data_IF_595301565241
#
_entry.id   IF_595301565241
#
_cell.length_a   1.000
_cell.length_b   1.000
_cell.length_c   1.000
_cell.angle_alpha   90.00
_cell.angle_beta   90.00
_cell.angle_gamma   90.00
#
_symmetry.space_group_name_H-M   'P 1'
#
loop_
_entity.id
_entity.type
_entity.pdbx_description
1 polymer ?
#
# COMPACT_ATOMS: atom_id res chain seq x y z
N UNK A 1 -48.56 -5.44 60.25
CA UNK A 1 -47.12 -4.44 59.63
C UNK A 1 -46.83 -5.52 59.78
N UNK A 2 -46.31 -6.56 59.81
CA UNK A 2 -45.03 -7.39 59.55
C UNK A 2 -45.22 -7.93 57.59
N UNK A 3 -46.06 -7.12 56.94
CA UNK A 3 -46.26 -7.78 55.78
C UNK A 3 -45.56 -6.80 54.77
N UNK A 4 -46.14 -5.16 55.09
CA UNK A 4 -45.24 -4.45 55.02
C UNK A 4 -43.74 -4.18 54.75
N UNK A 5 -43.22 -4.93 55.85
CA UNK A 5 -41.84 -5.14 56.77
C UNK A 5 -41.22 -5.87 55.57
N UNK A 6 -42.01 -7.09 55.03
CA UNK A 6 -41.43 -7.67 53.47
C UNK A 6 -41.59 -7.18 52.10
N UNK A 7 -42.57 -6.95 52.19
CA UNK A 7 -42.41 -6.09 50.54
C UNK A 7 -41.68 -4.82 50.66
N UNK A 8 -41.04 -4.04 51.40
CA UNK A 8 -40.04 -3.13 51.52
C UNK A 8 -38.82 -3.74 51.67
N UNK A 9 -38.20 -5.27 52.24
CA UNK A 9 -37.33 -5.82 51.80
C UNK A 9 -37.42 -5.91 50.16
N UNK A 10 -38.36 -7.02 49.69
CA UNK A 10 -38.29 -7.56 48.65
C UNK A 10 -37.88 -6.44 47.38
N UNK A 11 -38.44 -4.92 47.65
CA UNK A 11 -37.91 -4.13 47.14
C UNK A 11 -36.78 -3.65 46.71
N UNK A 12 -35.82 -3.62 47.86
CA UNK A 12 -34.62 -3.36 48.06
C UNK A 12 -33.62 -4.02 47.16
N UNK A 13 -34.21 -5.94 47.46
CA UNK A 13 -33.63 -7.16 46.76
C UNK A 13 -33.82 -6.86 45.19
N UNK A 14 -34.84 -6.57 44.41
CA UNK A 14 -34.80 -6.25 43.12
C UNK A 14 -34.69 -5.14 42.84
N UNK A 15 -33.91 -4.40 43.54
CA UNK A 15 -33.21 -3.07 43.10
C UNK A 15 -31.91 -3.34 43.25
N UNK A 16 -31.12 -3.83 43.78
CA UNK A 16 -30.16 -4.67 43.67
C UNK A 16 -29.86 -5.43 42.62
N UNK A 17 -30.77 -6.46 42.25
CA UNK A 17 -30.79 -7.45 41.46
C UNK A 17 -30.99 -6.77 40.07
N UNK A 18 -31.75 -5.23 40.08
CA UNK A 18 -31.75 -4.60 38.82
C UNK A 18 -30.45 -4.28 38.35
N UNK A 19 -29.70 -3.30 39.39
CA UNK A 19 -28.39 -2.85 39.29
C UNK A 19 -27.24 -4.06 38.89
N UNK A 20 -27.21 -4.80 39.36
CA UNK A 20 -26.32 -6.32 39.07
C UNK A 20 -26.25 -6.58 37.25
N UNK A 21 -28.07 -6.74 36.88
CA UNK A 21 -28.12 -6.49 35.47
C UNK A 21 -27.96 -5.57 34.78
N UNK A 22 -27.83 -4.33 35.09
CA UNK A 22 -27.38 -3.05 34.38
C UNK A 22 -25.64 -3.63 34.38
N UNK A 23 -25.53 -3.71 35.63
CA UNK A 23 -23.71 -3.57 35.53
C UNK A 23 -23.50 -4.87 34.19
N UNK A 24 -23.95 -6.09 34.14
CA UNK A 24 -23.76 -7.25 33.23
C UNK A 24 -23.98 -6.41 32.04
N UNK A 25 -25.03 -6.04 31.51
CA UNK A 25 -25.36 -5.10 30.51
C UNK A 25 -24.18 -4.39 29.51
N UNK A 26 -23.73 -3.71 30.84
CA UNK A 26 -22.21 -2.79 30.39
C UNK A 26 -21.28 -3.23 30.38
N UNK A 27 -21.08 -4.60 31.00
CA UNK A 27 -19.53 -5.60 30.66
C UNK A 27 -19.65 -6.39 29.40
N UNK A 28 -20.99 -6.67 28.67
CA UNK A 28 -21.17 -7.51 27.87
C UNK A 28 -20.57 -6.43 26.53
N UNK A 29 -21.41 -4.98 26.86
CA UNK A 29 -20.79 -3.99 25.30
C UNK A 29 -19.33 -3.47 25.32
N UNK A 30 -18.75 -3.86 26.66
CA UNK A 30 -17.10 -3.54 26.87
C UNK A 30 -16.40 -4.71 25.75
N UNK A 31 -17.15 -6.05 26.06
CA UNK A 31 -16.63 -6.92 25.57
C UNK A 31 -16.71 -6.95 23.94
N UNK A 32 -18.02 -6.48 23.37
CA UNK A 32 -18.45 -6.24 21.94
C UNK A 32 -17.26 -4.80 21.51
N UNK A 33 -17.22 -3.72 22.00
CA UNK A 33 -16.37 -2.54 21.64
C UNK A 33 -14.87 -2.97 21.69
N UNK A 34 -14.41 -4.12 22.06
CA UNK A 34 -13.09 -4.50 22.49
C UNK A 34 -12.79 -5.27 21.35
N UNK A 35 -13.52 -5.58 20.75
CA UNK A 35 -13.93 -6.80 19.59
C UNK A 35 -14.06 -5.98 18.21
N UNK A 36 -14.45 -4.90 18.26
CA UNK A 36 -14.47 -3.73 17.21
C UNK A 36 -13.12 -3.02 17.25
N UNK A 37 -12.80 -2.49 18.41
CA UNK A 37 -11.77 -1.96 18.58
C UNK A 37 -10.33 -3.05 18.05
N UNK A 38 -10.25 -3.76 17.91
CA UNK A 38 -9.54 -4.88 17.25
C UNK A 38 -9.76 -5.31 15.74
N UNK A 39 -11.12 -5.23 15.09
CA UNK A 39 -11.29 -5.56 14.01
C UNK A 39 -10.20 -4.20 13.21
N UNK A 40 -10.62 -2.64 13.95
CA UNK A 40 -10.19 -1.76 13.55
C UNK A 40 -8.45 -1.70 13.46
N UNK A 41 -8.17 -2.05 14.24
CA UNK A 41 -6.71 -2.27 14.68
C UNK A 41 -6.19 -3.06 13.68
N UNK A 42 -6.46 -4.31 13.47
CA UNK A 42 -5.91 -5.18 12.21
C UNK A 42 -6.42 -4.39 11.21
N UNK A 43 -7.35 -3.39 10.42
CA UNK A 43 -7.40 -2.91 8.93
C UNK A 43 -6.57 -1.50 9.38
N UNK A 44 -5.97 -0.61 10.52
CA UNK A 44 -4.90 0.12 10.24
C UNK A 44 -3.56 -0.63 9.47
N UNK A 45 -3.44 -1.59 10.73
CA UNK A 45 -2.02 -2.56 10.57
C UNK A 45 -2.03 -3.12 8.48
N UNK A 46 -3.16 -3.39 8.20
CA UNK A 46 -3.21 -3.62 6.60
C UNK A 46 -3.29 -2.37 5.66
N UNK A 47 -3.60 -1.52 6.00
CA UNK A 47 -3.64 -0.24 5.07
C UNK A 47 -1.88 0.24 5.56
N UNK A 48 -1.64 0.28 6.80
CA UNK A 48 -0.41 0.64 6.83
C UNK A 48 0.98 -0.34 5.49
N UNK A 49 0.30 -1.36 5.48
CA UNK A 49 1.36 -2.79 4.81
C UNK A 49 1.18 -1.86 3.45
N UNK A 50 0.00 -1.77 3.03
CA UNK A 50 -0.24 -1.54 1.51
C UNK A 50 0.13 0.44 1.10
N UNK A 51 0.10 0.53 2.24
CA UNK A 51 1.06 2.58 1.87
C UNK A 51 2.46 2.36 1.94
N UNK A 52 2.94 1.15 2.21
CA UNK A 52 4.47 1.21 2.35
C UNK A 52 4.72 0.34 0.99
N UNK A 53 3.70 -0.86 0.73
CA UNK A 53 4.02 -1.42 -0.92
C UNK A 53 3.78 -0.40 -1.91
N UNK A 54 3.06 0.30 -1.71
CA UNK A 54 2.22 2.07 -2.77
C UNK A 54 3.61 2.78 -2.82
N UNK A 55 4.12 3.07 -1.73
CA UNK A 55 5.19 3.89 -1.62
C UNK A 55 6.47 3.16 -2.12
N UNK A 56 6.88 2.01 -2.39
CA UNK A 56 8.17 1.33 -2.88
C UNK A 56 7.22 1.29 -4.21
N UNK A 57 6.29 0.95 -4.88
CA UNK A 57 6.05 1.05 -6.48
C UNK A 57 6.62 2.60 -6.89
N UNK A 58 6.32 3.10 -5.99
CA UNK A 58 6.48 4.80 -6.42
C UNK A 58 7.50 5.26 -6.80
N UNK A 59 8.39 4.72 -5.61
CA UNK A 59 9.82 5.10 -5.80
C UNK A 59 10.17 4.48 -6.90
N UNK A 60 10.24 3.16 -7.12
CA UNK A 60 11.02 2.02 -8.52
C UNK A 60 9.98 3.14 -9.65
N UNK A 61 8.93 3.46 -9.92
CA UNK A 61 9.13 4.22 -10.67
C UNK A 61 9.15 5.53 -11.39
N UNK A 62 9.32 5.80 -9.96
CA UNK A 62 9.97 7.57 -9.82
C UNK A 62 11.84 7.44 -10.20
N UNK A 63 12.32 6.86 -9.56
CA UNK A 63 13.60 6.48 -10.01
C UNK A 63 14.08 6.01 -11.57
N UNK A 64 12.99 5.42 -12.18
CA UNK A 64 13.17 5.11 -13.80
C UNK A 64 13.03 6.64 -14.42
N UNK A 65 12.46 7.32 -14.06
CA UNK A 65 11.69 8.85 -14.79
C UNK A 65 13.19 9.47 -14.72
N UNK A 66 13.47 9.58 -13.32
CA UNK A 66 14.48 10.70 -12.99
C UNK A 66 15.97 9.92 -13.38
N UNK A 67 16.36 8.73 -13.95
CA UNK A 67 17.34 8.16 -14.78
C UNK A 67 17.16 8.66 -16.28
N UNK A 68 16.07 8.36 -16.69
CA UNK A 68 15.70 8.99 -17.93
C UNK A 68 15.80 10.06 -18.55
N UNK A 69 15.68 11.08 -17.18
CA UNK A 69 15.72 12.60 -17.39
C UNK A 69 17.39 13.05 -17.15
N UNK A 70 17.85 12.20 -16.07
CA UNK A 70 19.40 11.97 -16.07
C UNK A 70 20.28 11.87 -17.30
N UNK A 71 19.96 11.07 -17.73
CA UNK A 71 20.76 10.59 -18.63
C UNK A 71 20.38 11.04 -19.96
N UNK A 72 19.05 11.73 -20.48
CA UNK A 72 18.66 12.65 -21.12
C UNK A 72 19.91 14.06 -20.90
N UNK A 73 20.07 14.80 -20.15
CA UNK A 73 20.30 15.93 -19.29
C UNK A 73 21.73 15.63 -19.51
N UNK A 74 22.08 15.08 -18.59
CA UNK A 74 24.04 14.92 -18.39
C UNK A 74 24.62 13.87 -19.75
N UNK A 75 23.99 13.26 -19.94
CA UNK A 75 25.45 12.26 -21.11
C UNK A 75 24.14 11.96 -22.63
N UNK A 76 23.12 13.15 -23.11
CA UNK A 76 22.43 12.90 -24.29
C UNK A 76 22.31 11.76 -24.56
N UNK A 77 22.33 10.08 -23.90
CA UNK A 77 21.96 8.93 -24.19
C UNK A 77 20.51 8.65 -25.22
N UNK A 78 19.71 9.38 -26.15
CA UNK A 78 18.69 8.76 -26.58
C UNK A 78 18.93 6.78 -26.99
N UNK A 79 17.59 6.47 -26.59
CA UNK A 79 17.78 4.82 -27.11
C UNK A 79 17.56 5.48 -28.64
N UNK A 80 18.67 4.49 -29.57
CA UNK A 80 18.52 4.84 -30.92
C UNK A 80 17.24 4.52 -31.60
N UNK A 81 16.78 5.14 -32.34
CA UNK A 81 15.26 5.75 -32.34
C UNK A 81 14.81 4.03 -33.91
N UNK A 82 14.01 3.32 -34.37
CA UNK A 82 13.97 2.53 -35.27
C UNK A 82 14.48 2.28 -36.45
N UNK A 83 14.40 4.44 -37.11
CA UNK A 83 15.08 4.90 -38.43
C UNK A 83 16.88 4.70 -38.45
N UNK A 84 17.15 4.44 -37.23
CA UNK A 84 18.47 4.81 -37.01
C UNK A 84 19.23 2.72 -37.13
N UNK A 85 18.23 1.90 -36.85
CA UNK A 85 19.22 0.83 -37.29
C UNK A 85 18.26 0.57 -38.60
N UNK A 86 19.57 -0.37 -39.09
CA UNK A 86 19.36 -0.87 -40.74
C UNK A 86 18.50 -1.69 -40.97
N UNK A 87 16.99 -2.43 -41.70
CA UNK A 87 16.54 -2.86 -42.35
C UNK A 87 16.56 -4.45 -42.42
N UNK A 88 18.05 -5.00 -42.73
CA UNK A 88 18.72 -6.07 -42.70
C UNK A 88 20.07 -6.02 -43.39
N UNK A 89 20.40 -6.93 -43.63
CA UNK A 89 21.91 -7.45 -44.60
C UNK A 89 22.14 -7.02 -45.65
N UNK A 90 21.35 -6.93 -46.63
CA UNK A 90 21.20 -5.97 -47.55
C UNK A 90 21.32 -4.61 -47.94
N UNK A 91 20.58 -4.22 -46.71
CA UNK A 91 20.97 -2.66 -46.16
C UNK A 91 22.40 -2.29 -45.73
N UNK A 92 23.14 -3.25 -45.03
CA UNK A 92 23.99 -3.30 -44.55
C UNK A 92 25.10 -3.32 -45.98
N UNK A 93 25.06 -4.15 -46.76
CA UNK A 93 25.98 -4.25 -48.14
C UNK A 93 25.77 -3.07 -48.97
N UNK A 94 24.90 -2.36 -48.20
CA UNK A 94 25.30 -1.01 -49.03
C UNK A 94 25.77 0.68 -48.53
N UNK A 95 26.29 -0.32 -47.01
CA UNK A 95 26.56 0.94 -46.25
C UNK A 95 28.50 0.93 -46.35
N UNK A 96 28.21 -0.41 -47.01
CA UNK A 96 30.18 -0.47 -47.47
C UNK A 96 31.21 0.93 -47.54
N UNK A 97 30.41 1.86 -48.06
CA UNK A 97 30.96 2.87 -48.59
C UNK A 97 30.81 4.44 -48.13
N UNK A 98 29.56 4.43 -46.88
CA UNK A 98 29.10 5.25 -46.05
C UNK A 98 30.61 5.60 -45.42
N UNK A 99 31.10 6.90 -45.27
CA UNK A 99 32.01 7.56 -44.75
C UNK A 99 31.31 7.91 -43.41
N UNK A 100 31.86 7.89 -42.09
CA UNK A 100 31.10 7.64 -40.83
C UNK A 100 30.61 9.18 -40.72
N UNK A 101 29.96 10.10 -40.71
CA UNK A 101 29.39 11.39 -40.45
C UNK A 101 29.50 11.96 -38.96
N UNK A 102 30.54 12.44 -38.80
CA UNK A 102 30.94 12.62 -37.39
C UNK A 102 32.54 13.10 -36.82
N UNK A 103 32.77 13.62 -36.41
CA UNK A 103 34.27 13.11 -36.30
C UNK A 103 34.69 11.71 -35.73
N UNK A 104 36.08 10.95 -36.31
CA UNK A 104 36.51 10.24 -35.76
C UNK A 104 35.91 9.59 -34.17
N UNK A 105 34.83 8.87 -33.80
CA UNK A 105 34.80 8.12 -32.52
C UNK A 105 35.73 7.58 -31.86
N UNK A 106 36.53 8.20 -31.75
CA UNK A 106 37.61 7.43 -30.75
C UNK A 106 37.20 7.09 -28.95
N UNK A 107 36.54 6.10 -29.38
CA UNK A 107 36.41 5.72 -27.68
C UNK A 107 37.21 6.18 -26.85
N UNK A 108 36.60 6.41 -25.45
CA UNK A 108 37.77 7.17 -24.91
C UNK A 108 37.74 5.89 -24.15
N UNK A 109 39.66 5.30 -23.36
CA UNK A 109 39.66 4.21 -23.53
C UNK A 109 39.28 3.81 -22.20
N UNK A 110 38.16 2.62 -22.14
CA UNK A 110 37.53 2.29 -21.09
C UNK A 110 38.56 1.93 -19.77
N UNK A 111 38.37 2.70 -18.99
CA UNK A 111 39.14 2.01 -17.92
C UNK A 111 38.57 1.72 -16.93
N UNK A 112 38.41 0.05 -17.31
CA UNK A 112 38.07 -1.01 -16.52
C UNK A 112 38.63 -0.72 -15.09
N UNK A 113 37.62 -0.39 -14.13
CA UNK A 113 37.90 -0.65 -12.45
C UNK A 113 38.15 -2.33 -12.50
N UNK A 114 39.64 -3.11 -12.54
CA UNK A 114 39.70 -3.94 -12.30
C UNK A 114 39.16 -4.03 -10.42
N UNK A 115 37.82 -4.80 -10.29
CA UNK A 115 37.57 -5.23 -9.09
C UNK A 115 38.57 -6.70 -9.10
N UNK A 116 39.62 -6.35 -8.16
CA UNK A 116 40.28 -7.60 -7.76
C UNK A 116 39.53 -8.48 -6.83
N UNK A 117 39.29 -9.60 -7.35
CA UNK A 117 38.59 -10.93 -6.48
C UNK A 117 39.63 -10.96 -5.62
N UNK A 118 39.27 -11.41 -4.35
CA UNK A 118 39.48 -10.82 -2.97
C UNK A 118 41.18 -12.12 -2.68
N UNK A 119 41.35 -13.14 -3.25
CA UNK A 119 42.11 -14.26 -3.57
C UNK A 119 43.85 -13.74 -3.37
N UNK A 120 43.78 -12.51 -4.17
CA UNK A 120 45.61 -12.11 -4.33
C UNK A 120 45.83 -11.11 -3.31
N UNK A 121 45.34 -10.55 -2.31
CA UNK A 121 45.12 -9.55 -1.63
C UNK A 121 45.94 -10.61 -0.32
N UNK A 122 47.45 -9.47 0.52
CA UNK A 122 47.95 -10.55 1.90
C UNK A 122 46.95 -9.62 2.86
N UNK A 123 45.93 -10.79 3.42
CA UNK A 123 44.75 -10.45 4.54
C UNK A 123 45.31 -10.21 5.47
N UNK A 124 45.22 -8.51 6.07
CA UNK A 124 44.93 -8.01 6.70
C UNK A 124 43.82 -8.46 7.68
N UNK A 125 43.56 -8.76 8.50
CA UNK A 125 42.22 -9.15 9.61
C UNK A 125 41.41 -8.26 9.31
N UNK A 126 40.42 -7.85 8.76
CA UNK A 126 39.14 -6.95 8.89
C UNK A 126 38.45 -7.91 9.39
N UNK A 127 38.05 -7.13 10.26
CA UNK A 127 36.70 -7.58 11.03
C UNK A 127 35.15 -7.39 10.46
N UNK A 128 34.89 -8.14 10.15
CA UNK A 128 33.70 -8.37 9.08
C UNK A 128 32.21 -7.99 9.52
N UNK A 129 31.93 -6.57 9.03
CA UNK A 129 30.59 -5.78 9.40
C UNK A 129 29.54 -7.10 9.51
N UNK A 130 29.13 -7.36 10.85
CA UNK A 130 27.75 -8.26 10.86
C UNK A 130 26.56 -7.92 10.25
N UNK A 131 26.78 -8.36 8.75
CA UNK A 131 25.12 -8.92 8.15
C UNK A 131 23.80 -9.29 8.88
N UNK A 132 23.00 -8.57 9.36
CA UNK A 132 21.70 -8.94 10.09
C UNK A 132 21.04 -10.09 9.40
N UNK A 133 21.64 -10.81 8.16
CA UNK A 133 21.01 -11.56 7.38
C UNK A 133 21.06 -13.16 7.42
N UNK A 134 21.65 -13.62 8.51
CA UNK A 134 22.46 -14.94 9.04
C UNK A 134 21.40 -15.81 9.58
N UNK A 135 20.39 -15.36 10.65
CA UNK A 135 19.80 -16.00 11.18
C UNK A 135 18.32 -16.32 10.63
N UNK A 136 18.04 -16.48 9.51
CA UNK A 136 17.19 -16.95 9.25
C UNK A 136 16.87 -18.12 7.89
N UNK A 137 17.86 -19.19 8.10
CA UNK A 137 18.04 -19.68 7.39
C UNK A 137 17.54 -20.71 8.21
N UNK A 138 16.50 -21.61 8.55
CA UNK A 138 15.73 -22.77 8.99
C UNK A 138 16.00 -23.69 7.89
N UNK A 139 16.71 -24.78 7.84
CA UNK A 139 16.75 -25.70 6.76
C UNK A 139 16.04 -26.71 7.41
N UNK A 140 14.63 -26.55 6.84
CA UNK A 140 13.51 -27.44 6.77
C UNK A 140 13.28 -27.99 5.56
N UNK A 141 14.51 -29.03 4.80
CA UNK A 141 13.63 -28.91 3.30
C UNK A 141 12.41 -30.05 3.35
N UNK A 142 11.69 -28.96 2.68
CA UNK A 142 10.48 -29.57 1.88
C UNK A 142 10.89 -30.08 0.45
N UNK A 143 10.73 -31.36 1.34
CA UNK A 143 10.96 -32.53 0.15
C UNK A 143 9.27 -32.12 -0.98
N UNK A 144 9.53 -31.45 -2.20
CA UNK A 144 8.79 -30.91 -3.02
C UNK A 144 7.77 -32.28 -3.25
N UNK A 145 6.41 -31.69 -2.69
CA UNK A 145 5.45 -32.98 -3.32
C UNK A 145 4.96 -32.04 -4.24
N UNK A 146 5.10 -33.29 -5.91
CA UNK A 146 4.57 -32.60 -6.70
C UNK A 146 2.62 -32.60 -6.34
N UNK A 147 2.24 -31.51 -7.00
CA UNK A 147 1.10 -30.89 -7.00
C UNK A 147 0.17 -32.09 -7.77
N UNK A 148 -0.42 -32.81 -7.71
CA UNK A 148 -1.65 -33.63 -8.66
C UNK A 148 -2.69 -32.77 -8.41
N UNK A 149 -3.21 -32.11 -9.45
CA UNK A 149 -4.47 -31.40 -9.50
C UNK A 149 -5.65 -32.18 -9.19
N UNK A 150 -6.04 -32.46 -8.04
CA UNK A 150 -7.16 -32.96 -7.40
C UNK A 150 -8.22 -31.76 -7.86
N UNK A 151 -8.88 -32.13 -9.73
CA UNK A 151 -10.36 -31.80 -9.88
C UNK A 151 -11.46 -31.87 -8.49
N UNK A 152 -11.10 -31.17 -7.71
CA UNK A 152 -12.51 -30.51 -6.77
C UNK A 152 -13.23 -30.03 -7.49
N UNK A 153 -14.16 -30.10 -7.84
CA UNK A 153 -15.59 -29.62 -9.03
C UNK A 153 -16.79 -29.64 -7.74
N UNK A 154 -16.35 -28.88 -6.71
CA UNK A 154 -17.17 -28.33 -5.43
C UNK A 154 -17.43 -27.40 -5.47
N UNK A 155 -18.72 -26.78 -6.45
CA UNK A 155 -19.14 -25.78 -6.11
C UNK A 155 -18.84 -24.15 -5.18
N UNK A 156 -18.12 -23.42 -7.12
CA UNK A 156 -18.17 -22.18 -6.71
C UNK A 156 -19.53 -21.70 -6.95
N UNK A 157 -19.58 -20.88 -5.36
CA UNK A 157 -20.76 -20.29 -5.31
C UNK A 157 -20.77 -19.54 -6.35
N UNK A 158 -21.90 -19.40 -6.78
CA UNK A 158 -22.67 -18.44 -7.76
C UNK A 158 -21.95 -16.96 -7.90
N UNK A 159 -21.21 -16.87 -8.82
CA UNK A 159 -21.05 -15.46 -9.01
C UNK A 159 -21.81 -14.38 -9.04
N UNK A 160 -22.53 -13.36 -8.14
CA UNK A 160 -23.29 -12.53 -8.39
C UNK A 160 -22.83 -11.55 -9.87
N UNK A 161 -24.20 -11.55 -10.52
CA UNK A 161 -24.12 -11.01 -11.85
C UNK A 161 -23.30 -9.46 -11.98
N UNK A 162 -22.11 -9.73 -12.36
CA UNK A 162 -21.79 -8.69 -12.84
C UNK A 162 -22.37 -8.19 -13.83
N UNK A 163 -23.46 -7.27 -14.16
CA UNK A 163 -24.29 -6.58 -14.55
C UNK A 163 -23.26 -5.64 -16.22
N UNK A 164 -23.67 -6.73 -17.28
CA UNK A 164 -22.89 -6.76 -18.14
C UNK A 164 -23.36 -4.42 -18.87
N UNK A 165 -21.72 -4.28 -19.34
CA UNK A 165 -21.66 -3.29 -19.68
C UNK A 165 -22.77 -2.21 -20.61
N UNK A 166 -23.73 -3.49 -21.13
CA UNK A 166 -25.26 -3.32 -21.56
C UNK A 166 -26.14 -2.78 -20.81
N UNK A 167 -26.32 -3.17 -19.85
CA UNK A 167 -27.26 -3.24 -18.43
C UNK A 167 -26.65 -2.03 -17.62
N UNK A 168 -25.59 -1.43 -17.76
CA UNK A 168 -25.00 -0.52 -16.74
C UNK A 168 -25.63 1.01 -17.65
N UNK A 169 -25.01 0.69 -19.37
CA UNK A 169 -25.73 1.74 -19.78
C UNK A 169 -27.30 2.14 -20.10
N UNK A 170 -27.93 0.94 -19.59
CA UNK A 170 -29.58 1.17 -19.49
C UNK A 170 -30.09 1.97 -18.36
N UNK A 171 -29.19 1.17 -17.49
CA UNK A 171 -29.73 2.14 -16.09
C UNK A 171 -29.15 3.53 -16.00
N UNK A 172 -27.82 3.98 -16.71
CA UNK A 172 -27.51 5.39 -16.85
C UNK A 172 -28.46 6.64 -17.57
N UNK A 173 -29.01 5.45 -18.52
CA UNK A 173 -30.33 6.60 -19.67
C UNK A 173 -31.14 6.31 -19.14
N UNK A 174 -32.05 5.79 -17.94
CA UNK A 174 -33.25 5.93 -17.00
C UNK A 174 -32.93 6.99 -16.03
N UNK A 175 -33.49 8.21 -16.76
CA UNK A 175 -34.09 9.11 -15.94
C UNK A 175 -34.83 9.71 -14.99
N UNK A 176 -35.57 8.23 -14.22
CA UNK A 176 -36.47 8.16 -13.25
C UNK A 176 -35.55 7.97 -11.90
N UNK A 177 -34.46 7.54 -12.26
CA UNK A 177 -33.52 7.14 -10.56
C UNK A 177 -32.52 8.26 -10.94
N UNK A 178 -32.19 8.79 -9.38
CA UNK A 178 -31.18 9.66 -9.55
C UNK A 178 -29.59 8.91 -9.62
N UNK A 179 -29.24 9.27 -10.17
CA UNK A 179 -27.78 9.28 -10.91
C UNK A 179 -26.65 8.51 -9.91
N UNK A 180 -25.95 7.41 -9.69
CA UNK A 180 -25.34 6.78 -8.70
C UNK A 180 -24.29 7.44 -8.32
N UNK A 181 -23.55 8.02 -9.66
CA UNK A 181 -22.33 9.04 -9.32
C UNK A 181 -22.49 10.29 -8.57
N UNK A 182 -23.89 11.18 -8.91
CA UNK A 182 -24.39 12.10 -7.80
C UNK A 182 -24.51 11.88 -6.61
N UNK A 183 -24.69 10.91 -6.37
CA UNK A 183 -24.98 10.39 -4.70
C UNK A 183 -23.37 9.91 -4.19
N UNK A 184 -22.39 9.84 -5.28
CA UNK A 184 -21.27 9.31 -4.54
C UNK A 184 -20.44 10.63 -3.65
N UNK A 185 -20.75 11.58 -5.25
CA UNK A 185 -20.04 12.86 -5.21
C UNK A 185 -20.56 13.89 -3.58
N UNK A 186 -22.39 13.85 -3.74
CA UNK A 186 -22.88 14.28 -2.40
C UNK A 186 -22.17 13.51 -0.82
N UNK A 187 -22.42 12.32 -0.90
CA UNK A 187 -21.63 11.50 0.34
C UNK A 187 -20.18 12.22 0.62
N UNK A 188 -19.16 12.48 -0.42
CA UNK A 188 -17.85 12.95 -0.58
C UNK A 188 -18.18 14.36 0.41
N UNK A 189 -19.18 15.41 -0.69
CA UNK A 189 -18.95 16.62 -0.37
C UNK A 189 -19.61 16.81 1.28
N UNK A 190 -20.53 15.99 1.79
CA UNK A 190 -20.55 15.50 3.00
C UNK A 190 -19.91 15.00 4.16
N UNK A 191 -18.69 14.12 3.13
CA UNK A 191 -17.80 13.87 4.55
C UNK A 191 -16.47 15.31 4.69
N UNK A 192 -16.13 15.71 3.70
CA UNK A 192 -15.38 16.88 3.20
C UNK A 192 -15.78 18.31 4.21
N UNK A 193 -17.24 18.89 4.06
CA UNK A 193 -17.73 19.36 5.46
C UNK A 193 -17.46 18.85 6.50
N UNK A 194 -17.78 17.92 7.46
CA UNK A 194 -17.42 17.59 8.12
C UNK A 194 -16.00 17.26 9.08
N UNK A 195 -14.85 17.34 7.78
CA UNK A 195 -13.46 17.40 8.15
C UNK A 195 -13.44 18.61 8.03
N UNK A 196 -13.57 19.94 7.06
CA UNK A 196 -13.35 21.17 7.25
C UNK A 196 -14.20 21.61 8.18
N UNK A 197 -14.70 21.21 9.15
CA UNK A 197 -15.57 21.80 10.24
C UNK A 197 -14.83 23.49 10.99
N UNK A 198 -15.25 24.16 11.04
CA UNK A 198 -14.50 25.56 11.71
C UNK A 198 -13.84 25.57 12.98
N UNK A 199 -14.59 24.37 13.27
CA UNK A 199 -13.87 24.19 15.22
C UNK A 199 -12.91 22.93 14.56
N UNK A 200 -12.41 22.14 13.68
CA UNK A 200 -11.52 21.54 13.96
C UNK A 200 -10.01 22.14 13.48
N UNK A 201 -10.57 22.79 12.21
CA UNK A 201 -9.37 24.13 11.92
C UNK A 201 -8.68 25.17 13.27
N UNK A 202 -9.97 25.18 14.09
CA UNK A 202 -9.65 25.95 14.80
C UNK A 202 -8.93 25.49 16.06
N UNK A 203 -9.43 24.26 15.97
CA UNK A 203 -8.39 23.56 17.55
C UNK A 203 -7.21 22.90 16.79
N UNK A 204 -6.91 22.84 15.87
CA UNK A 204 -5.62 22.78 14.78
C UNK A 204 -4.97 23.93 15.26
N UNK A 205 -5.27 25.11 14.83
CA UNK A 205 -4.58 26.07 14.80
C UNK A 205 -3.99 26.74 16.25
N UNK A 206 -4.89 26.89 17.48
CA UNK A 206 -4.98 26.41 18.71
C UNK A 206 -3.75 25.90 19.07
N UNK A 207 -3.71 24.66 18.88
CA UNK A 207 -2.60 23.38 18.88
C UNK A 207 -1.49 23.42 18.27
N UNK A 208 -1.44 24.63 17.26
CA UNK A 208 0.00 24.65 16.26
C UNK A 208 0.41 25.83 17.48
N UNK A 209 -0.64 26.77 17.43
CA UNK A 209 0.32 28.12 18.52
C UNK A 209 0.71 27.94 19.99
N UNK A 210 0.20 26.96 20.63
CA UNK A 210 0.99 26.11 22.22
C UNK A 210 2.03 25.39 21.85
N UNK A 211 2.34 24.25 20.71
CA UNK A 211 3.88 23.98 20.16
C UNK A 211 4.69 24.95 19.41
N UNK A 212 4.46 25.91 19.28
CA UNK A 212 5.36 27.27 18.77
C UNK A 212 5.40 27.85 20.03
N UNK A 213 4.61 27.71 20.97
CA UNK A 213 5.39 28.68 22.14
C UNK A 213 5.90 27.64 23.21
N UNK A 214 5.84 26.40 23.07
CA UNK A 214 6.28 25.40 24.07
C UNK A 214 8.31 25.04 23.31
N UNK A 215 7.99 25.50 21.67
CA UNK A 215 9.27 25.17 21.50
C UNK A 215 10.42 26.69 21.16
N UNK A 216 10.04 27.60 21.43
CA UNK A 216 10.55 29.16 22.26
C UNK A 216 10.83 28.92 23.74
N UNK A 217 11.29 28.20 24.30
CA UNK A 217 11.73 27.53 25.70
C UNK A 217 13.06 26.90 25.83
#
# INVERSE_FOLDING_TARGET
>A
MIAVKRLQSLIWILLVALGALGAYMVSLKVATERNELMKVRVQIARTKADIRYLETEFSARANMRQLERWNQDDFMYATPTAQQYLAGERALAHLDGVQPNGPDYVAPPVMVAMVQTPADLPSAPQAAPASPAATQIRSDIAVIREAHAADNVDKLAKAASVKTAKEKAKDDADTSKPNPVARRAERMAMLDAKLLDDSTLGDLTAQAKRERRKGDR
#
